data_IF_756288813880
#
_entry.id   IF_756288813880
#
_cell.length_a   1.000
_cell.length_b   1.000
_cell.length_c   1.000
_cell.angle_alpha   90.00
_cell.angle_beta   90.00
_cell.angle_gamma   90.00
#
_symmetry.space_group_name_H-M   'P 1'
#
loop_
_entity.id
_entity.type
_entity.pdbx_description
1 polymer ?
#
# COMPACT_ATOMS: atom_id res chain seq x y z
N UNK A 1 6.23 49.95 -29.66
CA UNK A 1 7.65 49.06 -29.93
C UNK A 1 7.46 48.12 -29.49
N UNK A 2 7.99 47.15 -30.87
CA UNK A 2 7.35 45.62 -30.60
C UNK A 2 8.67 44.92 -29.71
N UNK A 3 9.19 44.37 -28.88
CA UNK A 3 10.30 43.78 -28.36
C UNK A 3 10.46 42.61 -28.58
N UNK A 4 10.82 42.12 -30.08
CA UNK A 4 11.49 41.17 -31.13
C UNK A 4 12.53 40.17 -30.09
N UNK A 5 12.27 39.57 -29.04
CA UNK A 5 13.21 38.60 -28.72
C UNK A 5 13.80 37.60 -29.75
N UNK A 6 15.12 37.71 -30.12
CA UNK A 6 15.39 36.71 -30.74
C UNK A 6 15.66 35.89 -30.49
N UNK A 7 15.86 34.44 -31.55
CA UNK A 7 14.93 33.12 -31.00
C UNK A 7 15.72 32.52 -30.57
N UNK A 8 17.39 32.80 -30.23
CA UNK A 8 18.70 32.45 -29.33
C UNK A 8 17.79 32.87 -27.63
N UNK A 9 17.29 33.70 -27.23
CA UNK A 9 17.26 34.48 -25.69
C UNK A 9 16.39 33.53 -25.34
N UNK A 10 15.14 33.41 -26.92
CA UNK A 10 13.70 32.72 -26.06
C UNK A 10 14.17 31.18 -25.87
N UNK A 11 15.09 30.36 -27.02
CA UNK A 11 15.63 29.25 -26.22
C UNK A 11 15.99 29.49 -25.02
N UNK A 12 17.04 29.83 -24.67
CA UNK A 12 17.85 29.84 -23.42
C UNK A 12 16.93 30.23 -22.31
N UNK A 13 15.58 31.34 -22.75
CA UNK A 13 14.84 31.07 -21.27
C UNK A 13 14.48 29.91 -21.41
N UNK A 14 13.47 29.07 -22.14
CA UNK A 14 12.40 27.87 -21.69
C UNK A 14 13.60 26.97 -21.71
N UNK A 15 14.89 26.97 -21.91
CA UNK A 15 15.45 26.07 -20.97
C UNK A 15 15.76 25.89 -19.39
N UNK A 16 15.47 27.13 -19.27
CA UNK A 16 16.05 28.00 -17.97
C UNK A 16 14.62 27.60 -16.88
N UNK A 17 13.64 27.74 -17.70
CA UNK A 17 12.28 27.50 -16.70
C UNK A 17 12.16 25.92 -16.78
N UNK A 18 12.47 24.94 -17.82
CA UNK A 18 12.27 23.54 -17.55
C UNK A 18 13.10 23.31 -16.57
N UNK A 19 14.42 23.89 -16.57
CA UNK A 19 15.33 23.22 -15.32
C UNK A 19 15.03 23.44 -14.14
N UNK A 20 14.44 25.00 -13.55
CA UNK A 20 13.59 24.62 -12.52
C UNK A 20 12.31 24.46 -11.97
N UNK A 21 11.88 23.75 -13.53
CA UNK A 21 10.56 23.12 -13.26
C UNK A 21 11.08 21.15 -12.57
N UNK A 22 11.90 21.12 -13.30
CA UNK A 22 12.74 19.58 -12.81
C UNK A 22 13.03 19.68 -11.73
N UNK A 23 13.77 20.89 -11.09
CA UNK A 23 14.16 21.07 -9.80
C UNK A 23 13.17 20.91 -8.72
N UNK A 24 12.16 21.69 -9.20
CA UNK A 24 11.06 22.19 -8.22
C UNK A 24 10.21 20.26 -8.13
N UNK A 25 10.38 19.91 -9.13
CA UNK A 25 9.37 18.51 -9.38
C UNK A 25 10.18 17.59 -8.87
N UNK A 26 11.46 17.78 -8.65
CA UNK A 26 12.20 16.80 -7.85
C UNK A 26 12.20 16.88 -6.07
N UNK A 27 12.03 18.41 -5.94
CA UNK A 27 11.98 18.57 -4.29
C UNK A 27 10.75 18.25 -4.07
N UNK A 28 9.48 18.61 -4.73
CA UNK A 28 8.15 17.61 -4.22
C UNK A 28 8.76 16.00 -3.78
N UNK A 29 8.55 15.66 -4.90
CA UNK A 29 9.17 14.07 -4.81
C UNK A 29 9.73 14.01 -3.41
N UNK A 30 11.08 14.17 -3.34
CA UNK A 30 12.09 14.47 -2.07
C UNK A 30 10.86 14.66 -0.60
N UNK A 31 10.45 15.89 -1.11
CA UNK A 31 9.74 16.28 0.44
C UNK A 31 8.59 15.16 0.51
N UNK A 32 7.56 14.79 -0.19
CA UNK A 32 6.52 13.55 0.13
C UNK A 32 7.43 12.76 0.37
N UNK A 33 8.41 12.01 -0.47
CA UNK A 33 8.51 10.07 0.09
C UNK A 33 9.48 10.38 1.94
N UNK A 34 9.95 11.80 2.07
CA UNK A 34 10.36 11.25 3.28
C UNK A 34 9.37 11.50 4.09
N UNK A 35 8.60 12.73 4.39
CA UNK A 35 7.00 12.58 4.61
C UNK A 35 6.59 11.23 5.17
N UNK A 36 6.44 10.67 3.65
CA UNK A 36 5.82 9.04 4.09
C UNK A 36 6.51 8.40 4.32
N UNK A 37 8.04 8.57 4.51
CA UNK A 37 8.63 7.65 5.16
C UNK A 37 9.26 7.65 6.87
N UNK A 38 9.41 9.02 7.04
CA UNK A 38 9.08 9.09 8.66
C UNK A 38 8.24 9.22 9.30
N UNK A 39 6.67 8.88 8.47
CA UNK A 39 5.88 8.88 9.12
C UNK A 39 5.36 7.05 9.32
N UNK A 40 6.20 6.72 8.80
CA UNK A 40 6.16 4.74 9.25
C UNK A 40 7.57 4.44 10.17
N UNK A 41 8.50 5.35 10.47
CA UNK A 41 9.14 5.21 11.35
C UNK A 41 8.96 4.56 12.77
N UNK A 42 9.53 3.74 13.68
CA UNK A 42 8.95 3.31 14.67
C UNK A 42 7.97 2.32 14.40
N UNK A 43 6.85 2.26 13.36
CA UNK A 43 5.71 1.30 12.87
C UNK A 43 5.82 0.30 12.37
N UNK A 44 7.28 -0.66 12.03
CA UNK A 44 7.55 -1.06 11.13
C UNK A 44 8.26 -2.47 11.39
N UNK A 45 7.68 -3.64 11.58
CA UNK A 45 8.47 -4.19 11.84
C UNK A 45 8.97 -5.82 10.61
N UNK A 46 9.84 -6.58 11.14
CA UNK A 46 10.66 -7.30 10.77
C UNK A 46 10.38 -8.76 11.50
N UNK A 47 10.59 -8.24 12.66
CA UNK A 47 10.64 -10.04 13.30
C UNK A 47 8.99 -10.48 14.06
N UNK A 48 8.51 -11.71 13.84
CA UNK A 48 7.52 -12.07 14.48
C UNK A 48 7.44 -11.42 16.03
N UNK A 49 8.59 -11.70 16.47
CA UNK A 49 8.47 -11.61 18.43
C UNK A 49 8.44 -10.29 18.48
N UNK A 50 8.78 -9.61 17.92
CA UNK A 50 9.36 -7.89 18.68
C UNK A 50 7.92 -7.21 18.08
N UNK A 51 6.57 -7.60 17.65
CA UNK A 51 5.92 -6.71 16.51
C UNK A 51 4.59 -6.77 17.65
N UNK A 52 3.42 -6.03 18.30
CA UNK A 52 2.60 -6.28 19.19
C UNK A 52 1.59 -6.87 18.85
N UNK A 53 0.87 -7.55 19.63
CA UNK A 53 -0.66 -7.78 19.08
C UNK A 53 -1.54 -6.65 18.68
N UNK A 54 -2.02 -7.02 17.88
CA UNK A 54 -3.44 -6.61 16.97
C UNK A 54 -4.45 -7.50 16.97
N UNK A 55 -6.09 -7.12 17.04
CA UNK A 55 -6.56 -8.07 17.08
C UNK A 55 -7.19 -8.71 15.27
N UNK A 56 -6.64 -7.59 14.63
CA UNK A 56 -6.69 -7.57 12.68
C UNK A 56 -5.43 -7.19 12.59
N UNK A 57 -5.22 -7.87 11.14
CA UNK A 57 -4.06 -8.59 10.46
C UNK A 57 -4.94 -8.00 9.00
N UNK A 58 -4.80 -6.74 8.61
CA UNK A 58 -4.81 -6.41 7.05
C UNK A 58 -3.68 -6.90 6.02
N UNK A 59 -4.24 -7.38 5.06
CA UNK A 59 -3.39 -7.91 4.51
C UNK A 59 -3.49 -7.46 2.47
N UNK A 60 -2.94 -6.27 2.38
CA UNK A 60 -2.86 -6.08 1.11
C UNK A 60 -2.91 -6.39 0.04
N UNK A 61 -3.50 -6.44 -0.98
CA UNK A 61 -4.05 -7.15 -2.15
C UNK A 61 -2.07 -7.11 -3.32
N UNK A 62 -2.25 -8.48 -3.95
CA UNK A 62 -1.24 -8.09 -4.89
C UNK A 62 -1.61 -9.45 -5.93
N UNK A 63 -1.57 -9.40 -6.94
CA UNK A 63 -1.81 -10.50 -8.19
C UNK A 63 -0.95 -11.90 -7.52
N UNK A 64 -1.42 -12.90 -7.63
CA UNK A 64 -1.27 -14.52 -7.45
C UNK A 64 0.19 -14.94 -8.65
N UNK A 65 -0.23 -14.39 -9.44
CA UNK A 65 0.74 -14.37 -11.27
C UNK A 65 1.00 -13.40 -11.84
N UNK A 66 2.23 -12.95 -11.91
CA UNK A 66 2.64 -12.02 -12.83
C UNK A 66 2.02 -11.77 -14.32
N UNK A 67 2.07 -10.53 -15.19
CA UNK A 67 2.18 -11.10 -16.42
C UNK A 67 2.51 -11.80 -17.61
N UNK A 68 3.17 -12.88 -17.21
CA UNK A 68 3.75 -14.02 -17.88
C UNK A 68 3.11 -14.85 -17.49
N UNK A 69 2.16 -14.89 -16.78
CA UNK A 69 1.59 -16.38 -15.94
C UNK A 69 2.12 -16.83 -15.14
N UNK A 70 3.95 -16.39 -14.30
CA UNK A 70 4.67 -17.04 -13.80
C UNK A 70 4.05 -16.28 -12.05
N UNK A 71 4.34 -17.61 -11.11
CA UNK A 71 3.88 -17.20 -10.16
C UNK A 71 4.63 -15.84 -9.32
N UNK A 72 3.48 -14.92 -8.69
CA UNK A 72 4.36 -14.05 -8.01
C UNK A 72 4.72 -14.22 -6.52
N UNK A 73 6.08 -14.29 -6.36
CA UNK A 73 7.05 -14.13 -5.48
C UNK A 73 6.18 -13.04 -3.82
N UNK A 74 5.98 -11.81 -4.57
CA UNK A 74 5.56 -10.73 -3.50
C UNK A 74 4.45 -11.05 -3.00
N UNK A 75 3.12 -11.89 -4.08
CA UNK A 75 1.95 -12.96 -2.93
C UNK A 75 2.24 -13.72 -2.16
N UNK A 76 3.14 -14.57 -2.73
CA UNK A 76 3.52 -15.68 -1.86
C UNK A 76 3.97 -15.56 -0.66
N UNK A 77 4.97 -14.47 -0.42
CA UNK A 77 5.57 -13.97 0.70
C UNK A 77 4.34 -13.03 1.51
N UNK A 78 3.32 -12.54 0.78
CA UNK A 78 2.50 -11.71 2.11
C UNK A 78 1.55 -12.57 2.75
N UNK A 79 1.40 -14.28 1.75
CA UNK A 79 0.62 -15.12 1.92
C UNK A 79 1.08 -15.97 4.21
N UNK A 80 2.45 -16.29 3.28
CA UNK A 80 3.44 -16.37 4.37
C UNK A 80 3.35 -15.45 5.55
N UNK A 81 4.10 -14.32 5.07
CA UNK A 81 3.79 -13.41 6.22
C UNK A 81 2.34 -12.97 7.73
N UNK A 82 1.16 -13.25 6.46
CA UNK A 82 0.19 -13.09 7.56
C UNK A 82 -0.35 -14.50 8.13
N UNK A 83 -0.29 -15.48 7.69
CA UNK A 83 0.02 -17.07 7.90
C UNK A 83 0.88 -17.46 9.17
N UNK A 84 1.99 -16.64 9.41
CA UNK A 84 3.04 -16.37 10.44
C UNK A 84 2.47 -16.20 11.39
N UNK A 85 2.07 -14.63 11.39
CA UNK A 85 1.30 -13.49 12.33
C UNK A 85 0.12 -14.20 13.16
N UNK A 86 -0.77 -14.82 12.29
CA UNK A 86 -2.04 -15.47 12.95
C UNK A 86 -1.23 -17.06 13.43
N UNK A 87 -0.72 -17.68 13.14
CA UNK A 87 -0.26 -18.97 14.30
C UNK A 87 0.87 -18.40 14.89
N UNK A 88 1.40 -17.39 15.03
CA UNK A 88 2.26 -16.86 16.47
C UNK A 88 0.85 -16.01 17.63
N UNK A 89 0.07 -16.32 17.13
CA UNK A 89 -0.89 -15.14 17.99
C UNK A 89 -1.19 -13.57 18.18
N UNK A 90 0.22 -13.19 17.03
CA UNK A 90 0.12 -11.98 17.12
C UNK A 90 -1.27 -10.83 16.04
N UNK A 91 -2.39 -11.70 15.40
CA UNK A 91 -3.22 -11.34 15.30
C UNK A 91 -4.21 -12.36 14.95
N UNK A 92 -5.80 -11.96 15.66
CA UNK A 92 -6.72 -13.16 15.77
C UNK A 92 -7.74 -12.88 14.53
N UNK A 93 -7.40 -12.12 13.52
CA UNK A 93 -8.49 -12.24 12.05
C UNK A 93 -7.59 -11.61 11.14
N UNK A 94 -8.00 -12.13 9.92
CA UNK A 94 -7.33 -11.22 8.59
C UNK A 94 -8.43 -10.64 7.96
N UNK A 95 -8.10 -9.48 7.52
CA UNK A 95 -8.96 -8.93 6.21
C UNK A 95 -7.64 -8.79 4.88
N UNK A 96 -8.38 -9.52 4.03
CA UNK A 96 -7.94 -9.57 2.33
C UNK A 96 -8.38 -8.94 1.94
N UNK A 97 -8.12 -7.79 1.56
CA UNK A 97 -8.24 -6.43 1.08
C UNK A 97 -7.46 -6.50 -0.79
N UNK A 98 -8.37 -6.40 -1.75
CA UNK A 98 -8.05 -6.32 -2.95
C UNK A 98 -8.94 -6.15 -4.33
N UNK A 99 -8.40 -6.21 -5.62
CA UNK A 99 -9.35 -6.04 -6.67
C UNK A 99 -10.32 -6.99 -7.33
N UNK A 100 -11.16 -6.14 -6.88
CA UNK A 100 -12.50 -7.48 -7.70
C UNK A 100 -13.02 -7.02 -9.64
N UNK A 101 -12.38 -6.36 -10.08
CA UNK A 101 -13.17 -5.46 -11.12
C UNK A 101 -13.27 -6.63 -12.11
N UNK A 102 -12.58 -7.45 -12.44
CA UNK A 102 -12.24 -8.64 -13.17
C UNK A 102 -13.68 -9.51 -12.94
N UNK A 103 -14.45 -10.32 -13.67
CA UNK A 103 -15.17 -11.55 -13.53
C UNK A 103 -14.54 -12.74 -13.35
N UNK A 104 -13.81 -12.88 -14.20
CA UNK A 104 -12.56 -13.82 -13.97
C UNK A 104 -11.63 -13.98 -12.64
N UNK A 105 -11.49 -12.72 -12.43
CA UNK A 105 -10.05 -12.53 -10.99
C UNK A 105 -10.35 -11.70 -9.91
N UNK A 106 -10.43 -12.68 -9.01
CA UNK A 106 -11.42 -12.39 -7.12
C UNK A 106 -9.78 -12.24 -6.37
N UNK A 107 -9.06 -11.06 -6.41
CA UNK A 107 -7.55 -11.33 -5.37
C UNK A 107 -8.65 -11.51 -4.07
N UNK A 108 -9.67 -11.27 -3.59
CA UNK A 108 -9.57 -11.30 -2.00
C UNK A 108 -9.64 -12.85 -1.62
N UNK A 109 -10.50 -13.53 -2.98
CA UNK A 109 -10.57 -15.27 -2.64
C UNK A 109 -9.94 -15.98 -2.90
N UNK A 110 -8.83 -15.63 -3.84
CA UNK A 110 -6.95 -15.91 -4.27
C UNK A 110 -6.39 -15.76 -2.99
N UNK A 111 -6.20 -14.93 -2.00
CA UNK A 111 -5.71 -15.00 -0.93
C UNK A 111 -6.51 -15.55 0.01
N UNK A 112 -7.62 -15.73 0.47
CA UNK A 112 -8.28 -16.60 1.31
C UNK A 112 -7.76 -18.18 1.23
N UNK A 113 -7.71 -18.38 -0.18
CA UNK A 113 -7.66 -19.39 -0.32
C UNK A 113 -6.29 -20.27 0.19
N UNK A 114 -5.53 -19.11 -0.22
CA UNK A 114 -4.15 -19.47 -0.12
C UNK A 114 -3.85 -19.41 1.51
N UNK A 115 -4.42 -18.41 1.91
CA UNK A 115 -4.29 -18.62 3.62
C UNK A 115 -4.97 -20.06 4.50
N UNK A 116 -5.75 -20.80 4.02
CA UNK A 116 -6.97 -21.65 4.12
C UNK A 116 -5.76 -23.05 3.98
N UNK A 117 -4.77 -22.82 2.56
CA UNK A 117 -3.77 -23.76 2.33
C UNK A 117 -3.11 -23.92 3.36
N UNK A 118 -2.72 -22.86 4.07
CA UNK A 118 -1.44 -21.89 5.48
C UNK A 118 -1.93 -22.42 6.42
N UNK A 119 -2.93 -23.26 6.61
CA UNK A 119 -3.66 -23.91 7.80
C UNK A 119 -4.55 -22.62 8.60
N UNK A 120 -4.85 -21.22 7.92
CA UNK A 120 -5.68 -20.36 9.13
C UNK A 120 -6.99 -20.72 8.69
N UNK A 121 -7.82 -21.06 9.78
CA UNK A 121 -8.87 -21.01 9.63
C UNK A 121 -10.17 -20.53 8.34
N UNK A 122 -10.86 -20.61 7.83
CA UNK A 122 -11.57 -20.11 7.09
C UNK A 122 -12.47 -18.97 7.81
N UNK A 123 -13.15 -19.01 9.47
CA UNK A 123 -14.25 -18.39 10.12
C UNK A 123 -13.22 -16.87 10.64
N UNK A 124 -11.82 -17.23 10.29
CA UNK A 124 -11.03 -16.00 10.90
C UNK A 124 -11.01 -14.97 9.70
N UNK A 125 -11.00 -15.29 8.26
CA UNK A 125 -10.51 -14.92 6.84
C UNK A 125 -11.61 -13.87 6.88
N UNK A 126 -11.40 -12.69 6.42
CA UNK A 126 -12.32 -11.65 6.00
C UNK A 126 -12.38 -10.98 4.63
N UNK A 127 -12.63 -11.41 3.70
CA UNK A 127 -12.60 -10.88 2.54
C UNK A 127 -12.87 -9.12 1.79
N UNK A 128 -12.11 -8.51 1.43
CA UNK A 128 -12.58 -6.77 1.21
C UNK A 128 -12.42 -6.79 -0.28
N UNK A 129 -13.52 -6.63 -0.90
CA UNK A 129 -13.71 -6.96 -2.53
C UNK A 129 -13.62 -5.44 -3.18
N UNK A 130 -13.22 -4.26 -2.62
CA UNK A 130 -13.29 -3.12 -2.92
C UNK A 130 -11.73 -2.15 -2.11
N UNK A 131 -10.87 -3.05 -2.26
CA UNK A 131 -9.32 -2.56 -2.13
C UNK A 131 -8.64 -2.30 -3.06
N UNK A 132 -9.20 -1.61 -4.17
CA UNK A 132 -8.86 -1.10 -5.19
C UNK A 132 -7.56 -0.62 -4.98
N UNK A 133 -7.18 0.38 -4.20
CA UNK A 133 -6.21 1.21 -3.95
C UNK A 133 -5.85 0.74 -2.25
N UNK A 134 -4.36 1.05 -2.32
CA UNK A 134 -3.78 1.14 -0.57
C UNK A 134 -4.94 2.01 -0.01
N UNK A 135 -5.07 3.37 -0.21
CA UNK A 135 -6.18 4.66 0.51
C UNK A 135 -7.47 3.86 0.66
N UNK A 136 -7.95 2.96 -0.28
CA UNK A 136 -9.60 2.09 -0.44
C UNK A 136 -9.72 1.27 0.66
N UNK A 137 -8.21 0.04 0.50
CA UNK A 137 -8.30 -0.52 1.96
C UNK A 137 -7.60 0.21 3.26
N UNK A 138 -7.47 0.84 3.41
CA UNK A 138 -6.99 1.46 5.22
C UNK A 138 -8.19 2.07 5.46
N UNK A 139 -9.07 3.12 4.62
CA UNK A 139 -10.25 3.85 4.76
C UNK A 139 -11.39 2.44 4.88
N UNK A 140 -11.26 2.05 3.73
CA UNK A 140 -12.32 0.62 4.44
C UNK A 140 -12.56 -0.47 5.70
N UNK A 141 -10.72 -0.20 5.87
CA UNK A 141 -10.38 -0.97 7.10
C UNK A 141 -10.66 -0.26 8.70
N UNK A 142 -11.39 0.68 8.45
CA UNK A 142 -11.45 1.52 9.74
C UNK A 142 -13.26 1.40 9.22
N UNK A 143 -13.92 2.26 8.59
CA UNK A 143 -14.98 2.77 8.00
C UNK A 143 -16.09 1.22 7.91
N UNK A 144 -15.67 0.56 7.38
CA UNK A 144 -15.98 -1.43 6.66
C UNK A 144 -16.26 -2.13 7.60
N UNK A 145 -14.76 -2.22 8.01
CA UNK A 145 -14.71 -3.58 8.85
C UNK A 145 -14.15 -2.68 10.63
N UNK A 146 -14.94 -1.53 11.24
CA UNK A 146 -14.81 -0.90 12.23
C UNK A 146 -13.73 -1.18 13.13
N UNK A 147 -12.58 -1.06 12.28
CA UNK A 147 -10.78 -1.62 13.13
C UNK A 147 -10.93 0.24 13.25
N UNK A 148 -10.18 0.52 14.81
CA UNK A 148 -9.41 1.40 15.30
C UNK A 148 -7.98 1.20 15.04
N UNK A 149 -7.33 -0.14 15.23
CA UNK A 149 -6.19 -0.44 14.80
C UNK A 149 -6.17 -2.03 14.25
N UNK A 150 -4.55 -2.26 14.06
CA UNK A 150 -4.62 -3.19 12.86
C UNK A 150 -2.91 -3.13 12.29
N UNK A 151 -3.02 -4.55 11.90
CA UNK A 151 -1.37 -4.60 11.62
C UNK A 151 -1.56 -5.04 10.05
N UNK A 152 -1.00 -3.88 9.17
CA UNK A 152 -0.83 -3.73 8.21
C UNK A 152 0.35 -4.96 7.36
N UNK A 153 -0.39 -5.78 6.66
CA UNK A 153 0.85 -6.90 6.24
C UNK A 153 1.42 -6.68 4.39
N UNK A 154 2.42 -6.21 4.27
CA UNK A 154 2.99 -6.35 3.32
C UNK A 154 3.89 -5.52 2.51
N UNK A 155 5.45 -5.62 1.84
CA UNK A 155 6.20 -5.19 1.23
C UNK A 155 6.36 -4.21 2.18
N UNK A 156 7.92 -3.91 2.18
CA UNK A 156 8.39 -2.43 3.13
C UNK A 156 7.63 -1.42 2.72
N UNK A 157 7.98 -0.92 1.28
CA UNK A 157 7.58 0.08 0.47
C UNK A 157 6.12 0.35 0.18
N UNK A 158 5.30 -0.57 0.63
CA UNK A 158 3.74 -0.43 0.30
C UNK A 158 2.92 -0.43 1.46
N UNK A 159 3.84 -0.73 3.09
CA UNK A 159 3.45 -0.48 4.40
C UNK A 159 3.55 0.68 4.21
N UNK A 160 4.64 1.49 3.95
CA UNK A 160 5.08 3.05 4.28
C UNK A 160 3.80 3.86 3.73
N UNK A 161 2.86 3.43 2.76
CA UNK A 161 1.73 4.54 2.13
C UNK A 161 0.80 3.76 3.10
N UNK A 162 0.56 2.50 3.25
CA UNK A 162 -0.68 2.53 4.00
C UNK A 162 -0.22 2.60 5.73
N UNK A 163 0.53 2.55 6.10
CA UNK A 163 0.84 3.45 7.75
C UNK A 163 0.49 5.20 7.37
N UNK A 164 0.99 6.01 6.72
CA UNK A 164 0.70 6.99 5.87
C UNK A 164 -0.78 7.54 6.22
N UNK A 165 -1.78 6.83 5.48
CA UNK A 165 -2.96 6.54 5.14
C UNK A 165 -3.55 6.50 6.10
N UNK A 166 -3.50 5.79 6.70
CA UNK A 166 -3.94 5.14 8.26
C UNK A 166 -3.79 5.97 9.17
N UNK A 167 -2.82 6.92 9.50
CA UNK A 167 -2.64 7.89 10.57
C UNK A 167 -3.34 9.29 10.37
N UNK A 168 -3.66 9.14 9.31
CA UNK A 168 -4.07 10.68 8.36
C UNK A 168 -5.54 10.48 8.26
N UNK A 169 -6.06 9.31 8.42
CA UNK A 169 -7.80 8.81 8.97
C UNK A 169 -7.65 8.68 10.15
N UNK A 170 -6.98 8.45 11.25
CA UNK A 170 -7.30 7.93 12.47
C UNK A 170 -7.49 6.59 12.76
N UNK A 171 -6.89 5.43 12.11
CA UNK A 171 -6.60 4.77 12.20
C UNK A 171 -5.24 4.40 12.82
N UNK A 172 -4.93 3.68 13.57
CA UNK A 172 -3.73 3.03 14.85
C UNK A 172 -3.39 2.06 13.72
N UNK A 173 -2.15 2.34 13.17
CA UNK A 173 -1.63 1.01 11.96
C UNK A 173 -0.09 0.99 12.65
N UNK A 174 0.39 -0.72 12.83
CA UNK A 174 1.56 -0.59 12.66
C UNK A 174 1.78 -1.76 11.15
N UNK A 175 2.80 -2.27 10.70
CA UNK A 175 3.14 -2.85 10.19
C UNK A 175 4.15 -4.10 9.82
N UNK A 176 3.75 -5.06 9.36
CA UNK A 176 5.30 -6.37 9.78
C UNK A 176 5.35 -6.19 7.82
N UNK A 177 6.66 -5.99 7.93
CA UNK A 177 7.21 -6.33 6.05
C UNK A 177 7.24 -7.69 5.57
N UNK A 178 6.30 -7.87 4.98
CA UNK A 178 6.56 -9.42 3.99
C UNK A 178 7.73 -9.16 3.52
N UNK A 179 8.69 -10.59 3.33
CA UNK A 179 9.95 -10.69 2.20
C UNK A 179 9.43 -9.95 0.99
N UNK A 180 11.11 -9.30 0.78
CA UNK A 180 10.79 -8.42 -0.61
C UNK A 180 11.80 -9.23 -1.85
N UNK A 181 11.52 -8.98 -3.19
CA UNK A 181 11.88 -10.16 -4.15
C UNK A 181 13.11 -9.43 -4.43
N UNK A 182 14.30 -9.69 -4.19
CA UNK A 182 15.61 -9.82 -4.63
C UNK A 182 15.72 -9.87 -6.71
N UNK A 183 15.47 -8.96 -6.81
CA UNK A 183 15.49 -8.93 -8.31
C UNK A 183 16.88 -7.23 -8.80
N UNK A 184 17.43 -7.48 -9.02
CA UNK A 184 18.34 -5.54 -9.12
C UNK A 184 17.98 -5.09 -10.91
N UNK A 185 17.22 -5.58 -11.45
CA UNK A 185 16.83 -5.15 -12.74
C UNK A 185 15.11 -4.73 -12.75
N UNK A 186 14.22 -5.47 -11.56
CA UNK A 186 13.12 -4.90 -11.35
C UNK A 186 12.80 -3.47 -10.47
N UNK A 187 14.38 -3.43 -9.58
CA UNK A 187 14.59 -2.84 -8.44
C UNK A 187 14.64 -1.08 -9.00
N UNK A 188 15.16 -0.93 -10.29
CA UNK A 188 14.67 0.49 -10.55
C UNK A 188 13.45 0.95 -10.78
N UNK A 189 12.68 0.22 -12.11
CA UNK A 189 11.65 0.59 -12.06
C UNK A 189 10.35 0.43 -10.94
N UNK A 190 10.23 -0.19 -10.51
CA UNK A 190 9.44 -0.32 -9.31
C UNK A 190 10.12 0.81 -8.33
N UNK A 191 10.93 1.20 -7.90
CA UNK A 191 11.52 2.15 -6.90
C UNK A 191 11.14 3.91 -7.43
N UNK A 192 11.26 4.08 -9.13
CA UNK A 192 10.53 5.05 -9.56
C UNK A 192 9.02 5.15 -9.19
N UNK A 193 8.49 4.08 -9.70
CA UNK A 193 7.02 4.00 -9.55
C UNK A 193 6.57 3.95 -7.76
N UNK A 194 6.87 3.56 -7.01
CA UNK A 194 7.11 4.13 -5.80
C UNK A 194 7.43 5.19 -5.34
N UNK A 195 7.84 6.11 -5.70
CA UNK A 195 8.41 7.39 -5.42
C UNK A 195 7.81 8.60 -5.80
N UNK A 196 6.83 8.09 -6.87
CA UNK A 196 5.58 8.72 -7.68
C UNK A 196 4.72 8.49 -7.01
N UNK A 197 4.27 6.86 -6.32
CA UNK A 197 3.11 6.46 -5.50
C UNK A 197 3.18 6.89 -4.53
N UNK A 198 4.29 7.39 -3.25
CA UNK A 198 3.91 8.42 -2.43
C UNK A 198 3.69 9.48 -2.60
N UNK A 199 3.93 10.47 -3.12
CA UNK A 199 3.33 12.01 -4.17
C UNK A 199 2.01 12.13 -4.27
N UNK A 200 1.46 10.84 -4.45
CA UNK A 200 0.24 10.76 -5.40
C UNK A 200 -0.71 10.41 -3.83
N UNK A 201 -0.06 9.64 -2.90
CA UNK A 201 -0.82 9.21 -1.68
C UNK A 201 -0.59 10.69 -0.66
N UNK A 202 0.03 11.24 -0.64
CA UNK A 202 0.54 12.71 -0.20
C UNK A 202 -0.45 14.03 -0.58
N UNK A 203 -0.64 13.90 -2.03
CA UNK A 203 -1.67 14.52 -2.61
C UNK A 203 -3.50 14.07 -2.58
N UNK A 204 -3.62 12.79 -2.41
CA UNK A 204 -5.29 11.95 -2.00
C UNK A 204 -5.21 12.31 -0.92
N UNK A 205 -4.54 12.50 0.22
CA UNK A 205 -4.78 12.70 1.44
C UNK A 205 -4.62 14.28 1.90
N UNK A 206 -4.06 15.18 1.16
CA UNK A 206 -4.10 17.09 1.20
C UNK A 206 -5.51 16.95 0.42
N UNK A 207 -6.09 16.41 -0.41
CA UNK A 207 -7.02 16.98 -0.80
C UNK A 207 -8.22 16.27 -0.69
N UNK A 208 -8.25 15.60 0.57
CA UNK A 208 -9.74 14.83 1.05
C UNK A 208 -10.11 13.83 0.49
N UNK A 209 -9.13 13.26 -0.17
CA UNK A 209 -9.75 12.14 -0.88
C UNK A 209 -10.93 10.83 -0.15
N UNK A 210 -11.58 10.50 -1.18
CA UNK A 210 -13.25 9.51 -0.65
C UNK A 210 -12.42 7.74 -1.57
N UNK A 211 -12.69 7.17 -0.61
CA UNK A 211 -12.30 6.17 -1.45
C UNK A 211 -13.72 5.44 -2.36
N UNK A 212 -13.61 5.37 -3.00
CA UNK A 212 -14.02 4.38 -4.52
C UNK A 212 -15.59 3.94 -3.66
N UNK A 213 -16.11 3.14 -2.77
CA UNK A 213 -16.98 2.60 -2.69
C UNK A 213 -16.71 2.42 -1.20
N UNK A 214 -17.64 2.98 -0.05
CA UNK A 214 -17.57 2.31 1.31
C UNK A 214 -18.45 1.11 1.01
N UNK A 215 -19.83 0.63 1.39
CA UNK A 215 -20.55 -0.20 1.56
C UNK A 215 -21.20 -0.13 2.65
N UNK A 216 -21.62 -1.46 3.32
CA UNK A 216 -22.13 -1.73 4.32
C UNK A 216 -21.30 -1.89 5.34
N UNK A 217 -20.93 -1.72 6.60
CA UNK A 217 -20.29 -2.24 7.52
C UNK A 217 -20.51 -3.85 7.94
N UNK A 218 -19.25 -4.18 7.69
CA UNK A 218 -19.08 -5.72 8.23
C UNK A 218 -18.48 -5.88 9.53
N UNK A 219 -18.90 -6.67 10.67
CA UNK A 219 -18.49 -6.77 11.69
C UNK A 219 -17.58 -7.94 11.82
N UNK A 220 -16.13 -7.74 12.53
CA UNK A 220 -15.10 -8.67 12.66
C UNK A 220 -15.20 -9.31 13.69
N UNK A 221 -15.19 -10.69 14.07
CA UNK A 221 -15.05 -11.76 14.94
C UNK A 221 -15.98 -11.33 16.12
N UNK A 222 -17.58 -11.07 15.48
CA UNK A 222 -18.70 -11.27 16.30
C UNK A 222 -19.64 -12.85 16.00
#
# INVERSE_FOLDING_TARGET
MKNTTTPKKRRKTILWILGICIVAMAMVVGVCNRKVNKCAEGRMYQNVSEIPYRRVGLVLGTTPKNAKGNPNLYYRYRMKAAAQLYHAGKVSYLIVSGDNHKREYNEPECMRQSLIALGVPDSVIYSDFAGFRTFDSMVRCKEVFGQDSVTVISQRWHNQRAVYIAQHKGLDAIAYNANDVDMKWWYVKSRTREMLAKVKVVLDVAFGKQPKFLGEPVAVGR
#
